data_IF_630105342979
#
_entry.id   IF_630105342979
#
_cell.length_a   1.000
_cell.length_b   1.000
_cell.length_c   1.000
_cell.angle_alpha   90.00
_cell.angle_beta   90.00
_cell.angle_gamma   90.00
#
_symmetry.space_group_name_H-M   'P 1'
#
loop_
_entity.id
_entity.type
_entity.pdbx_description
1 polymer ?
2 branched ?
3 non-polymer ?
4 non-polymer ?
5 non-polymer ?
6 non-polymer ?
7 non-polymer ?
8 water ?
#
# COMPACT_ATOMS: atom_id res chain seq x y z
N UNK A 29 -0.89 36.32 8.90
CA UNK A 29 -2.18 36.99 9.32
C UNK A 29 -3.08 37.43 8.15
N UNK A 30 -2.49 37.74 6.99
CA UNK A 30 -3.26 38.10 5.82
C UNK A 30 -3.64 36.83 5.06
N UNK A 31 -4.73 36.21 5.50
CA UNK A 31 -5.27 35.00 4.89
C UNK A 31 -5.59 35.16 3.40
N UNK A 32 -5.90 36.38 2.97
CA UNK A 32 -6.18 36.63 1.56
C UNK A 32 -4.92 36.60 0.68
N UNK A 33 -3.74 36.58 1.30
CA UNK A 33 -2.48 36.47 0.56
C UNK A 33 -1.84 35.08 0.66
N UNK A 34 -2.57 34.09 1.16
CA UNK A 34 -2.09 32.72 1.16
C UNK A 34 -2.11 32.17 -0.28
N UNK A 35 -0.96 31.70 -0.76
CA UNK A 35 -0.89 31.32 -2.17
C UNK A 35 -1.73 30.10 -2.52
N UNK A 36 -2.18 30.06 -3.77
CA UNK A 36 -2.76 28.86 -4.36
C UNK A 36 -1.65 27.81 -4.57
N UNK A 37 -2.01 26.52 -4.51
CA UNK A 37 -1.02 25.45 -4.57
C UNK A 37 -0.37 25.27 -5.95
N UNK A 38 0.80 24.65 -5.94
CA UNK A 38 1.58 24.38 -7.11
C UNK A 38 1.66 22.89 -7.36
N UNK A 39 2.07 22.55 -8.57
CA UNK A 39 2.20 21.17 -9.01
C UNK A 39 3.67 20.76 -9.08
N UNK A 40 3.94 19.49 -8.77
CA UNK A 40 5.26 18.93 -8.89
C UNK A 40 5.81 19.19 -10.30
N UNK A 41 7.09 19.58 -10.37
CA UNK A 41 7.76 19.86 -11.63
C UNK A 41 8.20 18.55 -12.32
N UNK A 42 7.45 18.16 -13.36
CA UNK A 42 7.71 16.92 -14.11
C UNK A 42 9.05 16.93 -14.86
N UNK A 43 9.57 18.12 -15.16
CA UNK A 43 10.85 18.27 -15.84
C UNK A 43 12.04 17.98 -14.93
N UNK A 44 11.82 17.98 -13.61
CA UNK A 44 12.88 17.65 -12.64
C UNK A 44 13.21 16.14 -12.62
N UNK A 45 12.33 15.32 -13.20
CA UNK A 45 12.48 13.87 -13.20
C UNK A 45 13.19 13.37 -14.44
N UNK A 46 13.92 12.27 -14.27
CA UNK A 46 14.45 11.55 -15.41
C UNK A 46 13.34 10.67 -15.97
N UNK A 47 13.46 10.30 -17.24
CA UNK A 47 12.48 9.48 -17.94
C UNK A 47 12.15 8.18 -17.18
N UNK A 48 10.85 7.88 -17.10
CA UNK A 48 10.38 6.72 -16.37
C UNK A 48 9.01 6.32 -16.90
N UNK A 49 8.85 5.05 -17.27
CA UNK A 49 7.56 4.56 -17.79
C UNK A 49 6.44 4.75 -16.81
N UNK A 50 5.28 5.08 -17.35
CA UNK A 50 4.03 5.00 -16.61
C UNK A 50 3.58 3.56 -16.50
N UNK A 51 2.96 3.23 -15.38
CA UNK A 51 2.30 1.95 -15.20
C UNK A 51 0.79 2.17 -15.35
N UNK A 52 0.12 1.24 -16.00
CA UNK A 52 -1.33 1.35 -16.18
C UNK A 52 -2.01 -0.01 -16.05
N UNK A 53 -3.34 0.03 -15.97
CA UNK A 53 -4.15 -1.16 -15.85
C UNK A 53 -4.62 -1.61 -17.23
N UNK A 54 -4.41 -2.88 -17.56
CA UNK A 54 -5.03 -3.48 -18.75
C UNK A 54 -5.58 -4.84 -18.37
N UNK A 55 -6.91 -4.96 -18.39
CA UNK A 55 -7.58 -6.18 -17.94
C UNK A 55 -7.22 -6.50 -16.49
N UNK A 56 -6.78 -7.74 -16.25
CA UNK A 56 -6.37 -8.15 -14.91
C UNK A 56 -4.89 -7.92 -14.61
N UNK A 57 -4.19 -7.13 -15.41
CA UNK A 57 -2.77 -6.90 -15.14
C UNK A 57 -2.35 -5.43 -15.25
N UNK A 58 -1.18 -5.16 -14.68
CA UNK A 58 -0.47 -3.91 -14.87
C UNK A 58 0.45 -4.07 -16.05
N UNK A 59 0.53 -3.04 -16.88
CA UNK A 59 1.57 -2.96 -17.91
C UNK A 59 2.35 -1.65 -17.81
N UNK A 60 3.60 -1.65 -18.25
CA UNK A 60 4.31 -0.39 -18.45
C UNK A 60 3.94 0.21 -19.82
N UNK A 61 4.38 1.44 -20.09
CA UNK A 61 4.01 2.10 -21.35
C UNK A 61 4.83 1.62 -22.55
N UNK A 62 5.71 0.65 -22.32
CA UNK A 62 6.28 -0.14 -23.41
C UNK A 62 5.39 -1.35 -23.71
N UNK A 63 4.29 -1.53 -22.98
CA UNK A 63 3.39 -2.64 -23.23
C UNK A 63 3.78 -3.94 -22.54
N UNK A 64 4.83 -3.90 -21.70
CA UNK A 64 5.28 -5.10 -21.03
C UNK A 64 4.60 -5.26 -19.67
N UNK A 65 4.20 -6.49 -19.35
CA UNK A 65 3.56 -6.78 -18.08
C UNK A 65 4.45 -6.38 -16.88
N UNK A 66 3.84 -5.74 -15.89
CA UNK A 66 4.57 -5.20 -14.74
C UNK A 66 3.99 -5.76 -13.45
N UNK A 67 4.87 -6.01 -12.49
CA UNK A 67 4.49 -6.46 -11.16
C UNK A 67 5.16 -5.57 -10.11
N UNK A 68 4.35 -4.96 -9.25
CA UNK A 68 4.89 -4.24 -8.11
C UNK A 68 5.43 -5.26 -7.10
N UNK A 69 6.70 -5.12 -6.76
CA UNK A 69 7.36 -5.97 -5.78
C UNK A 69 8.23 -5.08 -4.91
N UNK A 70 7.92 -5.01 -3.62
CA UNK A 70 8.73 -4.19 -2.75
C UNK A 70 8.27 -4.22 -1.33
N UNK A 71 8.39 -3.07 -0.66
CA UNK A 71 8.17 -3.01 0.76
C UNK A 71 7.43 -1.74 1.16
N UNK A 72 6.83 -1.81 2.34
CA UNK A 72 6.49 -0.65 3.10
C UNK A 72 7.70 -0.16 3.88
N UNK A 73 7.83 1.16 3.96
CA UNK A 73 8.64 1.78 4.99
C UNK A 73 7.68 2.47 5.97
N UNK A 74 8.20 2.94 7.08
CA UNK A 74 7.37 3.61 8.08
C UNK A 74 6.86 4.97 7.57
N UNK A 75 5.93 5.56 8.31
CA UNK A 75 5.43 6.92 8.01
C UNK A 75 6.57 7.94 7.95
N UNK A 76 6.48 8.85 7.01
CA UNK A 76 7.50 9.89 6.80
C UNK A 76 7.89 10.64 8.08
N UNK A 77 6.91 11.04 8.88
CA UNK A 77 7.17 11.71 10.15
C UNK A 77 7.94 10.85 11.14
N UNK A 78 7.60 9.57 11.23
CA UNK A 78 8.32 8.70 12.15
C UNK A 78 9.80 8.68 11.76
N UNK A 79 10.08 8.52 10.46
CA UNK A 79 11.46 8.46 9.98
C UNK A 79 12.21 9.77 10.21
N UNK A 80 11.57 10.90 9.89
CA UNK A 80 12.18 12.21 10.13
C UNK A 80 12.60 12.43 11.58
N UNK A 81 11.82 11.90 12.53
CA UNK A 81 12.06 12.14 13.96
C UNK A 81 13.36 11.50 14.47
N UNK A 82 13.83 10.45 13.81
CA UNK A 82 15.13 9.86 14.10
C UNK A 82 16.12 10.05 12.93
N UNK A 83 15.89 11.07 12.11
CA UNK A 83 16.75 11.38 10.96
C UNK A 83 16.97 10.18 10.02
N UNK A 84 15.95 9.36 9.86
CA UNK A 84 16.05 8.19 9.00
C UNK A 84 15.39 8.41 7.64
N UNK A 85 14.82 9.61 7.43
CA UNK A 85 14.24 9.98 6.14
C UNK A 85 15.32 10.56 5.24
N UNK A 86 15.84 9.68 4.38
CA UNK A 86 17.05 9.92 3.59
C UNK A 86 17.02 9.08 2.31
N UNK A 87 17.63 9.57 1.24
CA UNK A 87 17.72 8.84 -0.02
C UNK A 87 18.42 7.49 0.17
N UNK A 88 19.38 7.44 1.10
CA UNK A 88 20.14 6.24 1.38
C UNK A 88 19.25 5.03 1.72
N UNK A 89 18.12 5.30 2.36
CA UNK A 89 17.13 4.27 2.61
C UNK A 89 16.54 3.67 1.31
N UNK A 90 16.24 4.53 0.33
CA UNK A 90 15.69 4.08 -0.95
C UNK A 90 16.78 3.36 -1.75
N UNK A 91 18.02 3.85 -1.66
CA UNK A 91 19.14 3.22 -2.36
C UNK A 91 19.39 1.79 -1.84
N UNK A 92 19.38 1.63 -0.52
CA UNK A 92 19.53 0.31 0.08
C UNK A 92 18.51 -0.66 -0.47
N UNK A 93 17.24 -0.25 -0.55
CA UNK A 93 16.16 -1.11 -1.02
C UNK A 93 16.29 -1.45 -2.51
N UNK A 94 16.53 -0.43 -3.32
CA UNK A 94 16.69 -0.64 -4.77
C UNK A 94 17.95 -1.42 -5.10
N UNK A 95 19.08 -1.13 -4.47
CA UNK A 95 20.35 -1.77 -4.86
C UNK A 95 20.55 -3.14 -4.23
N UNK A 96 20.09 -3.35 -3.00
CA UNK A 96 20.35 -4.59 -2.29
C UNK A 96 19.15 -5.50 -2.00
N UNK A 97 17.93 -4.98 -2.10
CA UNK A 97 16.76 -5.80 -1.75
C UNK A 97 15.87 -6.15 -2.92
N UNK A 98 16.25 -5.71 -4.11
CA UNK A 98 15.53 -6.08 -5.33
C UNK A 98 14.16 -5.46 -5.53
N UNK A 99 13.85 -4.37 -4.82
CA UNK A 99 12.51 -3.76 -4.93
C UNK A 99 12.38 -2.90 -6.20
N UNK A 100 11.19 -2.92 -6.79
CA UNK A 100 10.84 -1.89 -7.76
C UNK A 100 9.76 -0.92 -7.24
N UNK A 101 9.35 -1.12 -5.97
CA UNK A 101 8.23 -0.36 -5.37
C UNK A 101 8.42 -0.10 -3.88
N UNK A 102 8.06 1.10 -3.43
CA UNK A 102 7.95 1.40 -2.01
C UNK A 102 6.55 1.94 -1.69
N UNK A 103 5.93 1.40 -0.66
CA UNK A 103 4.65 1.91 -0.18
C UNK A 103 4.91 2.87 0.95
N UNK A 104 4.32 4.07 0.86
CA UNK A 104 4.43 5.08 1.92
C UNK A 104 3.10 5.09 2.68
N UNK A 105 3.08 4.61 3.93
CA UNK A 105 1.85 4.63 4.71
C UNK A 105 1.70 5.94 5.45
N UNK A 106 0.96 6.84 4.83
CA UNK A 106 0.74 8.18 5.34
C UNK A 106 -0.35 8.13 6.41
N UNK A 107 0.06 8.20 7.67
CA UNK A 107 -0.88 8.16 8.78
C UNK A 107 -1.52 9.54 8.96
N UNK A 108 -2.85 9.59 9.06
CA UNK A 108 -3.53 10.88 9.18
C UNK A 108 -3.03 11.75 10.34
N UNK A 109 -2.65 11.13 11.45
CA UNK A 109 -2.18 11.92 12.60
C UNK A 109 -0.87 12.66 12.23
N UNK A 110 -0.05 12.01 11.42
CA UNK A 110 1.20 12.57 10.92
C UNK A 110 1.00 13.65 9.86
N UNK A 111 0.06 13.38 8.95
CA UNK A 111 -0.37 14.38 7.99
C UNK A 111 -0.77 15.69 8.70
N UNK A 112 -1.56 15.59 9.77
CA UNK A 112 -1.96 16.77 10.55
C UNK A 112 -0.78 17.38 11.33
N UNK A 113 0.08 16.54 11.87
CA UNK A 113 1.16 17.01 12.73
C UNK A 113 2.24 17.79 11.96
N UNK A 114 2.63 17.27 10.81
CA UNK A 114 3.56 17.99 9.94
C UNK A 114 2.85 19.10 9.20
N UNK A 115 1.56 18.90 8.93
CA UNK A 115 0.77 19.79 8.11
C UNK A 115 0.94 19.41 6.65
N UNK A 116 -0.09 19.60 5.84
CA UNK A 116 -0.04 19.21 4.43
C UNK A 116 1.16 19.72 3.64
N UNK A 117 1.52 20.99 3.79
CA UNK A 117 2.60 21.60 3.00
C UNK A 117 3.95 20.95 3.27
N UNK A 118 4.28 20.77 4.54
CA UNK A 118 5.53 20.15 4.93
C UNK A 118 5.53 18.68 4.54
N UNK A 119 4.40 18.00 4.74
CA UNK A 119 4.31 16.57 4.38
C UNK A 119 4.49 16.37 2.87
N UNK A 120 3.81 17.18 2.06
CA UNK A 120 3.96 17.08 0.60
C UNK A 120 5.39 17.39 0.15
N UNK A 121 6.02 18.37 0.80
CA UNK A 121 7.41 18.67 0.55
C UNK A 121 8.32 17.47 0.72
N UNK A 122 8.05 16.65 1.73
CA UNK A 122 8.81 15.41 1.91
C UNK A 122 8.41 14.32 0.92
N UNK A 123 7.12 14.24 0.56
CA UNK A 123 6.73 13.29 -0.47
C UNK A 123 7.49 13.62 -1.77
N UNK A 124 7.64 14.92 -2.07
CA UNK A 124 8.41 15.36 -3.24
C UNK A 124 9.79 14.73 -3.28
N UNK A 125 10.47 14.73 -2.13
CA UNK A 125 11.78 14.10 -2.00
C UNK A 125 11.72 12.63 -2.39
N UNK A 126 10.75 11.92 -1.83
CA UNK A 126 10.58 10.50 -2.10
C UNK A 126 10.42 10.27 -3.60
N UNK A 127 9.67 11.17 -4.26
CA UNK A 127 9.46 11.10 -5.70
C UNK A 127 10.78 11.24 -6.45
N UNK A 128 11.58 12.24 -6.09
CA UNK A 128 12.85 12.43 -6.78
C UNK A 128 13.78 11.24 -6.52
N UNK A 129 13.79 10.74 -5.28
CA UNK A 129 14.67 9.62 -4.94
C UNK A 129 14.25 8.37 -5.70
N UNK A 130 12.95 8.09 -5.71
CA UNK A 130 12.44 6.90 -6.36
C UNK A 130 12.68 6.96 -7.86
N UNK A 131 12.35 8.11 -8.46
CA UNK A 131 12.60 8.34 -9.88
C UNK A 131 14.05 8.08 -10.25
N UNK A 132 14.97 8.61 -9.47
CA UNK A 132 16.38 8.49 -9.79
C UNK A 132 16.82 7.03 -9.80
N UNK A 133 16.19 6.23 -8.94
CA UNK A 133 16.51 4.81 -8.83
C UNK A 133 15.64 3.94 -9.74
N UNK A 134 14.76 4.56 -10.52
CA UNK A 134 13.88 3.81 -11.40
C UNK A 134 12.82 2.99 -10.69
N UNK A 135 12.49 3.34 -9.45
CA UNK A 135 11.42 2.60 -8.73
C UNK A 135 10.14 3.44 -8.56
N UNK A 136 9.07 2.77 -8.12
CA UNK A 136 7.74 3.38 -8.04
C UNK A 136 7.21 3.51 -6.62
N UNK A 137 6.26 4.41 -6.46
CA UNK A 137 5.64 4.68 -5.16
C UNK A 137 4.16 4.32 -5.16
N UNK A 138 3.73 3.72 -4.06
CA UNK A 138 2.30 3.62 -3.76
C UNK A 138 2.05 4.61 -2.62
N UNK A 139 1.17 5.58 -2.86
CA UNK A 139 0.75 6.50 -1.81
C UNK A 139 -0.50 5.93 -1.15
N UNK A 140 -0.39 5.66 0.14
CA UNK A 140 -1.41 4.96 0.91
C UNK A 140 -1.96 5.85 2.02
N UNK A 141 -3.26 6.13 1.97
CA UNK A 141 -3.91 6.90 3.01
C UNK A 141 -4.15 5.90 4.12
N UNK A 142 -3.28 5.95 5.13
CA UNK A 142 -3.10 4.82 6.03
C UNK A 142 -3.95 4.96 7.27
N UNK A 143 -5.24 4.67 7.11
CA UNK A 143 -6.18 4.61 8.22
C UNK A 143 -6.70 3.17 8.37
N UNK A 144 -7.30 2.88 9.52
CA UNK A 144 -7.86 1.58 9.84
C UNK A 144 -9.18 1.89 10.52
N UNK A 145 -10.27 1.42 9.92
CA UNK A 145 -11.60 1.66 10.45
C UNK A 145 -12.64 1.81 9.38
N UNK A 146 -13.75 2.44 9.75
CA UNK A 146 -14.89 2.61 8.89
C UNK A 146 -15.14 4.08 8.60
N UNK A 147 -14.75 4.48 7.41
CA UNK A 147 -14.82 5.89 7.02
C UNK A 147 -16.26 6.46 6.98
N UNK A 148 -17.26 5.66 6.53
CA UNK A 148 -18.61 6.22 6.49
C UNK A 148 -19.15 6.69 7.85
N UNK A 149 -18.73 6.07 8.96
CA UNK A 149 -19.09 6.53 10.31
C UNK A 149 -17.98 7.35 10.98
N UNK A 150 -16.81 7.40 10.35
CA UNK A 150 -15.65 8.13 10.86
C UNK A 150 -15.23 7.65 12.25
N UNK A 151 -15.17 6.32 12.40
CA UNK A 151 -14.74 5.66 13.63
C UNK A 151 -13.59 4.70 13.29
N UNK A 152 -12.59 4.63 14.18
CA UNK A 152 -11.31 4.00 13.83
C UNK A 152 -10.75 3.10 14.91
N UNK A 153 -9.77 2.30 14.52
CA UNK A 153 -9.14 1.36 15.43
C UNK A 153 -8.30 2.05 16.51
N UNK A 154 -7.70 3.20 16.16
CA UNK A 154 -6.80 3.93 17.04
C UNK A 154 -6.75 5.39 16.57
N UNK A 155 -6.56 6.35 17.48
CA UNK A 155 -6.48 7.78 17.09
C UNK A 155 -5.43 8.15 16.02
N UNK A 156 -4.34 7.41 15.93
CA UNK A 156 -3.33 7.67 14.91
C UNK A 156 -3.92 7.55 13.50
N UNK A 157 -5.05 6.84 13.39
CA UNK A 157 -5.71 6.61 12.11
C UNK A 157 -6.92 7.54 11.89
N UNK A 158 -7.17 8.41 12.87
CA UNK A 158 -8.39 9.21 12.89
C UNK A 158 -8.44 10.17 11.70
N UNK A 159 -9.59 10.20 11.05
CA UNK A 159 -9.79 11.09 9.92
C UNK A 159 -11.30 11.36 9.75
N UNK A 160 -11.61 12.08 8.68
CA UNK A 160 -13.00 12.31 8.30
C UNK A 160 -13.10 12.12 6.80
N UNK A 161 -14.32 11.98 6.32
CA UNK A 161 -14.57 11.97 4.90
C UNK A 161 -14.00 13.26 4.28
N UNK A 162 -14.25 14.39 4.94
CA UNK A 162 -13.75 15.66 4.43
C UNK A 162 -12.22 15.71 4.29
N UNK A 163 -11.51 15.28 5.33
CA UNK A 163 -10.05 15.33 5.33
C UNK A 163 -9.48 14.32 4.31
N UNK A 164 -10.17 13.19 4.16
CA UNK A 164 -9.79 12.15 3.22
C UNK A 164 -9.95 12.65 1.78
N UNK A 165 -11.12 13.23 1.46
CA UNK A 165 -11.29 13.86 0.13
C UNK A 165 -10.21 14.90 -0.15
N UNK A 166 -9.92 15.73 0.85
CA UNK A 166 -8.96 16.82 0.70
C UNK A 166 -7.53 16.32 0.50
N UNK A 167 -7.18 15.25 1.20
CA UNK A 167 -5.88 14.64 0.99
C UNK A 167 -5.73 14.19 -0.47
N UNK A 168 -6.74 13.48 -0.99
CA UNK A 168 -6.66 12.97 -2.36
C UNK A 168 -6.74 14.08 -3.40
N UNK A 169 -7.48 15.14 -3.07
CA UNK A 169 -7.58 16.29 -3.98
C UNK A 169 -6.20 16.95 -4.08
N UNK A 170 -5.54 17.15 -2.95
CA UNK A 170 -4.22 17.77 -2.92
C UNK A 170 -3.14 16.90 -3.59
N UNK A 171 -3.18 15.60 -3.31
CA UNK A 171 -2.23 14.64 -3.87
C UNK A 171 -2.35 14.55 -5.39
N UNK A 172 -3.58 14.43 -5.88
CA UNK A 172 -3.79 14.27 -7.31
C UNK A 172 -3.37 15.53 -8.10
N UNK A 173 -3.72 16.71 -7.58
CA UNK A 173 -3.28 17.97 -8.21
C UNK A 173 -1.74 18.04 -8.24
N UNK A 174 -1.11 17.83 -7.09
CA UNK A 174 0.33 18.00 -7.00
C UNK A 174 1.12 17.05 -7.88
N UNK A 175 0.71 15.78 -7.93
CA UNK A 175 1.49 14.76 -8.65
C UNK A 175 0.87 14.38 -9.99
N UNK A 176 0.13 15.31 -10.59
CA UNK A 176 -0.37 15.13 -11.95
C UNK A 176 0.76 14.83 -12.92
N UNK A 177 0.55 13.84 -13.78
CA UNK A 177 1.47 13.47 -14.85
C UNK A 177 2.87 13.09 -14.31
N UNK A 178 2.90 12.46 -13.13
CA UNK A 178 4.14 11.99 -12.54
C UNK A 178 4.16 10.46 -12.56
N UNK A 179 5.03 9.86 -13.37
CA UNK A 179 5.01 8.39 -13.53
C UNK A 179 5.43 7.63 -12.28
N UNK A 180 6.36 8.21 -11.53
CA UNK A 180 6.91 7.61 -10.32
C UNK A 180 5.85 7.29 -9.28
N UNK A 181 4.83 8.13 -9.22
CA UNK A 181 3.72 7.91 -8.31
C UNK A 181 2.64 7.14 -9.09
N UNK A 182 2.56 5.84 -8.84
CA UNK A 182 1.82 4.90 -9.68
C UNK A 182 0.44 4.52 -9.13
N UNK A 183 0.31 4.49 -7.81
CA UNK A 183 -0.88 3.96 -7.18
C UNK A 183 -1.37 4.84 -6.04
N UNK A 184 -2.68 5.11 -6.04
CA UNK A 184 -3.35 5.86 -4.97
C UNK A 184 -4.24 4.90 -4.20
N UNK A 185 -3.74 4.46 -3.05
CA UNK A 185 -4.45 3.49 -2.21
C UNK A 185 -5.37 4.25 -1.25
N UNK A 186 -6.65 4.26 -1.60
CA UNK A 186 -7.62 5.22 -1.05
C UNK A 186 -7.80 5.17 0.47
N UNK A 187 -7.85 3.96 1.05
CA UNK A 187 -8.07 3.74 2.49
C UNK A 187 -7.48 2.37 2.85
N UNK A 188 -6.36 2.40 3.57
CA UNK A 188 -5.57 1.22 3.90
C UNK A 188 -6.36 -0.01 4.33
N UNK A 189 -7.04 0.05 5.48
CA UNK A 189 -7.76 -1.12 5.97
C UNK A 189 -9.19 -0.85 6.43
N UNK A 190 -10.16 -1.01 5.54
CA UNK A 190 -11.53 -0.91 6.03
C UNK A 190 -11.86 -2.05 7.00
N UNK A 191 -12.42 -1.70 8.15
CA UNK A 191 -12.94 -2.69 9.10
C UNK A 191 -13.93 -2.01 10.03
N UNK A 192 -14.92 -2.75 10.51
CA UNK A 192 -15.82 -2.24 11.56
C UNK A 192 -15.51 -2.86 12.92
N UNK A 193 -14.47 -3.70 12.98
CA UNK A 193 -14.09 -4.40 14.21
C UNK A 193 -15.29 -5.03 14.89
N UNK A 194 -15.92 -5.98 14.18
CA UNK A 194 -17.08 -6.67 14.71
C UNK A 194 -18.34 -5.81 14.73
N UNK A 195 -18.36 -4.81 13.87
CA UNK A 195 -19.41 -3.80 13.84
C UNK A 195 -19.50 -2.91 15.10
N UNK A 196 -18.40 -2.83 15.84
CA UNK A 196 -18.30 -1.90 16.95
C UNK A 196 -18.09 -0.48 16.42
N UNK A 197 -17.56 -0.34 15.20
CA UNK A 197 -17.31 0.98 14.60
C UNK A 197 -18.45 1.51 13.73
N UNK A 198 -19.44 0.65 13.47
CA UNK A 198 -20.54 0.95 12.54
C UNK A 198 -21.02 -0.34 11.93
N UNK A 199 -22.08 -0.29 11.14
CA UNK A 199 -22.58 -1.49 10.43
C UNK A 199 -21.91 -1.57 9.07
N UNK A 200 -21.05 -2.56 8.87
CA UNK A 200 -20.39 -2.70 7.59
C UNK A 200 -21.43 -2.88 6.49
N UNK A 201 -21.28 -2.13 5.41
CA UNK A 201 -22.26 -2.10 4.34
C UNK A 201 -21.53 -1.90 3.02
N UNK A 202 -21.52 -2.91 2.16
CA UNK A 202 -20.75 -2.82 0.91
C UNK A 202 -21.24 -1.69 -0.01
N UNK A 203 -22.55 -1.55 -0.19
CA UNK A 203 -23.10 -0.52 -1.09
C UNK A 203 -22.58 0.86 -0.75
N UNK A 204 -22.64 1.18 0.53
CA UNK A 204 -22.19 2.46 1.07
C UNK A 204 -20.68 2.67 0.85
N UNK A 205 -19.89 1.60 1.02
CA UNK A 205 -18.44 1.70 0.90
C UNK A 205 -18.01 1.81 -0.56
N UNK A 206 -18.69 1.04 -1.41
CA UNK A 206 -18.51 1.09 -2.86
C UNK A 206 -18.76 2.49 -3.40
N UNK A 207 -19.88 3.08 -3.02
CA UNK A 207 -20.24 4.43 -3.45
C UNK A 207 -19.17 5.45 -3.02
N UNK A 208 -18.69 5.33 -1.80
CA UNK A 208 -17.69 6.28 -1.30
C UNK A 208 -16.37 6.13 -2.08
N UNK A 209 -15.96 4.90 -2.35
CA UNK A 209 -14.77 4.69 -3.18
C UNK A 209 -14.94 5.24 -4.60
N UNK A 210 -16.12 5.08 -5.17
CA UNK A 210 -16.42 5.61 -6.50
C UNK A 210 -16.39 7.15 -6.48
N UNK A 211 -16.81 7.74 -5.37
CA UNK A 211 -16.78 9.19 -5.21
C UNK A 211 -15.34 9.73 -5.15
N UNK A 212 -14.47 9.03 -4.44
CA UNK A 212 -13.05 9.38 -4.40
C UNK A 212 -12.40 9.18 -5.78
N UNK A 213 -12.75 8.09 -6.44
CA UNK A 213 -12.23 7.81 -7.77
C UNK A 213 -12.62 8.92 -8.75
N UNK A 214 -13.85 9.41 -8.68
CA UNK A 214 -14.28 10.49 -9.58
C UNK A 214 -13.53 11.81 -9.34
N UNK A 215 -13.29 12.16 -8.06
CA UNK A 215 -12.47 13.33 -7.74
C UNK A 215 -11.07 13.21 -8.33
N UNK A 216 -10.50 12.00 -8.20
CA UNK A 216 -9.15 11.71 -8.67
C UNK A 216 -9.07 11.77 -10.19
N UNK A 217 -9.94 11.02 -10.87
CA UNK A 217 -9.98 11.02 -12.33
C UNK A 217 -10.32 12.35 -13.00
N UNK A 218 -11.00 13.25 -12.30
CA UNK A 218 -11.26 14.58 -12.82
C UNK A 218 -9.99 15.43 -12.88
N UNK A 219 -8.98 15.02 -12.11
CA UNK A 219 -7.75 15.78 -11.93
C UNK A 219 -6.54 15.08 -12.58
N UNK A 220 -6.55 13.75 -12.65
CA UNK A 220 -5.48 12.98 -13.29
C UNK A 220 -5.95 11.54 -13.58
N UNK A 221 -6.12 11.23 -14.86
CA UNK A 221 -6.60 9.90 -15.28
C UNK A 221 -5.50 8.87 -15.46
N UNK A 222 -4.25 9.27 -15.24
CA UNK A 222 -3.12 8.36 -15.45
C UNK A 222 -2.74 7.59 -14.18
N UNK A 223 -3.38 7.89 -13.06
CA UNK A 223 -3.07 7.21 -11.81
C UNK A 223 -3.97 5.99 -11.64
N UNK A 224 -3.49 5.01 -10.87
CA UNK A 224 -4.25 3.79 -10.58
C UNK A 224 -4.80 3.85 -9.15
N UNK A 225 -6.13 3.97 -8.99
CA UNK A 225 -6.71 3.84 -7.65
C UNK A 225 -6.69 2.39 -7.18
N UNK A 226 -6.42 2.18 -5.90
CA UNK A 226 -6.43 0.85 -5.32
C UNK A 226 -7.51 0.79 -4.22
N UNK A 227 -8.48 -0.12 -4.41
CA UNK A 227 -9.63 -0.24 -3.53
C UNK A 227 -9.53 -1.47 -2.64
N UNK A 228 -9.99 -1.33 -1.39
CA UNK A 228 -9.94 -2.40 -0.41
C UNK A 228 -11.32 -2.82 0.06
N UNK A 229 -11.43 -4.09 0.44
CA UNK A 229 -12.64 -4.64 1.03
C UNK A 229 -12.57 -4.68 2.56
N UNK A 230 -13.51 -5.38 3.18
CA UNK A 230 -13.66 -5.33 4.64
C UNK A 230 -12.73 -6.34 5.30
N UNK A 231 -12.87 -6.53 6.62
CA UNK A 231 -12.00 -7.42 7.37
C UNK A 231 -10.53 -7.02 7.26
N UNK A 232 -10.26 -5.74 7.51
CA UNK A 232 -8.92 -5.19 7.38
C UNK A 232 -8.32 -5.48 5.97
N UNK A 233 -9.04 -5.07 4.93
CA UNK A 233 -8.63 -5.24 3.53
C UNK A 233 -8.35 -6.67 3.11
N UNK A 234 -9.08 -7.63 3.68
CA UNK A 234 -8.87 -9.04 3.34
C UNK A 234 -9.96 -9.60 2.44
N UNK A 235 -11.19 -9.12 2.63
CA UNK A 235 -12.36 -9.74 2.01
C UNK A 235 -12.82 -8.93 0.81
N UNK A 236 -12.44 -9.39 -0.38
CA UNK A 236 -12.87 -8.79 -1.64
C UNK A 236 -14.14 -9.43 -2.23
N UNK A 237 -14.68 -10.45 -1.56
CA UNK A 237 -15.82 -11.22 -2.11
C UNK A 237 -17.03 -10.42 -2.52
N UNK A 238 -17.28 -9.26 -1.91
CA UNK A 238 -18.43 -8.53 -2.40
C UNK A 238 -18.30 -8.04 -3.86
N UNK A 239 -17.08 -8.01 -4.42
CA UNK A 239 -16.91 -7.56 -5.81
C UNK A 239 -17.30 -8.62 -6.84
N UNK A 240 -17.54 -9.86 -6.40
CA UNK A 240 -18.08 -10.90 -7.28
C UNK A 240 -19.39 -10.41 -7.89
N UNK A 241 -20.24 -9.82 -7.06
CA UNK A 241 -21.55 -9.34 -7.51
C UNK A 241 -21.66 -7.82 -7.62
N UNK A 242 -20.80 -7.09 -6.91
CA UNK A 242 -20.88 -5.62 -6.89
C UNK A 242 -19.49 -4.97 -6.92
N UNK A 243 -18.76 -5.13 -8.03
CA UNK A 243 -17.48 -4.44 -8.16
C UNK A 243 -17.64 -2.92 -8.30
N UNK A 244 -16.60 -2.19 -7.90
CA UNK A 244 -16.54 -0.75 -8.12
C UNK A 244 -16.74 -0.49 -9.63
N UNK A 245 -17.64 0.43 -9.98
CA UNK A 245 -18.04 0.58 -11.40
C UNK A 245 -17.21 1.67 -12.11
N UNK A 246 -15.90 1.47 -12.07
CA UNK A 246 -14.94 2.39 -12.67
C UNK A 246 -13.83 1.57 -13.28
N UNK A 247 -13.30 2.03 -14.40
CA UNK A 247 -12.21 1.36 -15.08
C UNK A 247 -10.87 1.80 -14.50
N UNK A 248 -9.84 1.03 -14.81
CA UNK A 248 -8.47 1.40 -14.50
C UNK A 248 -8.09 1.29 -13.02
N UNK A 249 -8.83 0.50 -12.25
CA UNK A 249 -8.52 0.32 -10.84
C UNK A 249 -7.93 -1.05 -10.57
N UNK A 250 -7.31 -1.16 -9.41
CA UNK A 250 -6.80 -2.43 -8.93
C UNK A 250 -7.38 -2.63 -7.54
N UNK A 251 -7.28 -3.86 -7.03
CA UNK A 251 -7.77 -4.17 -5.70
C UNK A 251 -6.66 -4.56 -4.74
N UNK A 252 -6.80 -4.14 -3.48
CA UNK A 252 -5.85 -4.43 -2.42
C UNK A 252 -6.21 -5.72 -1.72
N UNK A 253 -5.22 -6.41 -1.18
CA UNK A 253 -5.47 -7.53 -0.29
C UNK A 253 -4.42 -7.58 0.79
N UNK A 254 -4.81 -7.89 2.01
CA UNK A 254 -3.86 -7.99 3.11
C UNK A 254 -3.91 -9.39 3.70
N UNK A 255 -3.31 -10.36 2.99
CA UNK A 255 -3.46 -11.75 3.38
C UNK A 255 -2.42 -12.18 4.42
N UNK A 256 -2.58 -11.71 5.65
CA UNK A 256 -1.72 -12.13 6.76
C UNK A 256 -1.95 -13.62 7.07
N UNK A 257 -0.91 -14.29 7.62
CA UNK A 257 -0.92 -15.73 7.83
C UNK A 257 -2.16 -16.27 8.54
N UNK A 258 -2.65 -15.53 9.55
CA UNK A 258 -3.70 -16.06 10.39
C UNK A 258 -5.11 -15.63 9.97
N UNK A 259 -5.24 -14.97 8.83
CA UNK A 259 -6.57 -14.55 8.32
C UNK A 259 -7.38 -15.77 7.93
N UNK A 260 -6.82 -16.61 7.07
CA UNK A 260 -7.44 -17.89 6.73
C UNK A 260 -7.11 -18.86 7.85
N UNK A 261 -8.11 -19.63 8.30
CA UNK A 261 -7.94 -20.51 9.44
C UNK A 261 -8.34 -21.96 9.12
N UNK A 262 -7.60 -22.61 8.21
CA UNK A 262 -7.92 -24.02 7.95
C UNK A 262 -7.52 -24.91 9.13
N UNK A 263 -8.29 -25.97 9.36
CA UNK A 263 -7.98 -26.95 10.40
C UNK A 263 -6.71 -27.72 10.05
N UNK A 264 -6.58 -28.13 8.79
CA UNK A 264 -5.35 -28.74 8.31
C UNK A 264 -4.53 -27.69 7.54
N UNK A 265 -3.39 -27.32 8.13
CA UNK A 265 -2.51 -26.27 7.61
C UNK A 265 -1.62 -26.77 6.48
N UNK A 266 -2.05 -26.60 5.24
CA UNK A 266 -1.25 -26.99 4.08
C UNK A 266 -1.56 -26.12 2.86
N UNK A 267 -0.78 -26.28 1.79
CA UNK A 267 -0.93 -25.46 0.58
C UNK A 267 -2.36 -25.44 0.05
N UNK A 268 -2.93 -26.62 -0.16
CA UNK A 268 -4.25 -26.73 -0.81
C UNK A 268 -5.33 -25.96 -0.06
N UNK A 269 -5.36 -26.14 1.26
CA UNK A 269 -6.43 -25.59 2.09
C UNK A 269 -6.32 -24.07 2.24
N UNK A 270 -5.10 -23.58 2.45
CA UNK A 270 -4.86 -22.14 2.47
C UNK A 270 -5.19 -21.53 1.11
N UNK A 271 -4.79 -22.21 0.03
CA UNK A 271 -5.06 -21.74 -1.36
C UNK A 271 -6.56 -21.60 -1.63
N UNK A 272 -7.34 -22.59 -1.21
CA UNK A 272 -8.77 -22.54 -1.41
C UNK A 272 -9.40 -21.37 -0.63
N UNK A 273 -9.01 -21.21 0.63
CA UNK A 273 -9.54 -20.08 1.44
C UNK A 273 -9.09 -18.73 0.88
N UNK A 274 -7.83 -18.63 0.45
CA UNK A 274 -7.38 -17.38 -0.17
C UNK A 274 -8.15 -17.12 -1.46
N UNK A 275 -8.39 -18.18 -2.23
CA UNK A 275 -9.19 -18.10 -3.46
C UNK A 275 -10.58 -17.49 -3.23
N UNK A 276 -11.24 -17.89 -2.14
CA UNK A 276 -12.62 -17.48 -1.89
C UNK A 276 -12.72 -16.02 -1.42
N UNK A 277 -11.75 -15.58 -0.61
CA UNK A 277 -11.79 -14.26 -0.03
C UNK A 277 -11.20 -13.14 -0.91
N UNK A 278 -10.12 -13.43 -1.63
CA UNK A 278 -9.43 -12.37 -2.36
C UNK A 278 -8.75 -12.80 -3.65
N UNK A 279 -8.20 -14.01 -3.68
CA UNK A 279 -7.47 -14.49 -4.83
C UNK A 279 -8.22 -14.47 -6.13
N UNK A 280 -9.51 -14.81 -6.10
CA UNK A 280 -10.37 -14.82 -7.30
C UNK A 280 -10.30 -13.50 -8.06
N UNK A 281 -10.12 -12.41 -7.31
CA UNK A 281 -10.10 -11.06 -7.90
C UNK A 281 -9.04 -10.92 -8.99
N UNK A 282 -7.92 -11.64 -8.84
CA UNK A 282 -6.81 -11.59 -9.78
C UNK A 282 -7.13 -12.18 -11.15
N UNK A 283 -8.22 -12.95 -11.27
CA UNK A 283 -8.67 -13.43 -12.57
C UNK A 283 -9.25 -12.33 -13.45
N UNK A 284 -9.72 -11.24 -12.84
CA UNK A 284 -10.44 -10.19 -13.57
C UNK A 284 -9.80 -8.79 -13.45
N UNK A 285 -9.13 -8.53 -12.32
CA UNK A 285 -8.56 -7.23 -12.02
C UNK A 285 -7.16 -7.44 -11.51
N UNK A 286 -6.32 -6.39 -11.58
CA UNK A 286 -5.01 -6.54 -10.93
C UNK A 286 -5.13 -6.41 -9.42
N UNK A 287 -4.29 -7.14 -8.70
CA UNK A 287 -4.34 -7.18 -7.23
C UNK A 287 -2.95 -6.85 -6.68
N UNK A 288 -2.89 -5.94 -5.71
CA UNK A 288 -1.67 -5.68 -4.97
C UNK A 288 -1.90 -6.04 -3.50
N UNK A 289 -1.12 -7.00 -3.03
CA UNK A 289 -1.10 -7.33 -1.63
C UNK A 289 -0.20 -6.31 -0.93
N UNK A 290 -0.78 -5.17 -0.56
CA UNK A 290 0.00 -4.03 -0.06
C UNK A 290 0.46 -4.15 1.40
N UNK A 291 -0.05 -5.16 2.11
CA UNK A 291 0.47 -5.53 3.41
C UNK A 291 0.38 -7.02 3.56
N UNK A 292 1.50 -7.61 3.97
CA UNK A 292 1.62 -9.03 4.26
C UNK A 292 2.90 -9.22 5.03
N UNK A 293 3.03 -10.34 5.71
CA UNK A 293 4.25 -10.67 6.43
C UNK A 293 3.99 -11.57 7.61
N UNK A 294 5.07 -11.95 8.30
CA UNK A 294 4.97 -12.76 9.50
C UNK A 294 6.16 -12.53 10.44
N UNK A 295 5.92 -12.87 11.71
CA UNK A 295 6.99 -13.08 12.67
C UNK A 295 6.66 -14.33 13.47
N UNK A 296 7.69 -15.01 13.98
CA UNK A 296 7.50 -16.17 14.88
C UNK A 296 6.57 -15.77 16.05
N UNK A 297 5.72 -16.71 16.51
CA UNK A 297 4.80 -16.42 17.62
C UNK A 297 5.48 -15.92 18.89
N UNK A 298 6.75 -16.26 19.09
CA UNK A 298 7.55 -15.75 20.21
C UNK A 298 8.59 -14.70 19.76
N UNK A 299 8.36 -14.10 18.60
CA UNK A 299 9.27 -13.08 18.06
C UNK A 299 8.85 -11.67 18.40
N UNK A 300 9.58 -10.72 17.82
CA UNK A 300 9.40 -9.29 18.11
C UNK A 300 8.03 -8.76 17.66
N UNK A 301 7.26 -8.26 18.61
CA UNK A 301 5.94 -7.71 18.30
C UNK A 301 4.96 -8.71 17.75
N UNK A 302 5.08 -9.97 18.17
CA UNK A 302 4.18 -11.04 17.72
C UNK A 302 2.75 -10.80 18.19
N UNK A 303 1.81 -10.75 17.24
CA UNK A 303 0.39 -10.52 17.52
C UNK A 303 -0.42 -11.15 16.40
N UNK A 304 -1.67 -11.50 16.70
CA UNK A 304 -2.63 -11.91 15.68
C UNK A 304 -2.83 -10.70 14.76
N UNK A 305 -2.90 -10.91 13.43
CA UNK A 305 -2.87 -12.15 12.67
C UNK A 305 -1.53 -12.42 11.97
N UNK A 306 -0.41 -11.97 12.53
CA UNK A 306 0.89 -12.10 11.84
C UNK A 306 1.81 -13.21 12.39
N UNK A 307 1.33 -14.00 13.34
CA UNK A 307 2.11 -15.10 13.92
C UNK A 307 2.19 -16.29 12.96
N UNK A 308 3.40 -16.78 12.72
CA UNK A 308 3.59 -17.93 11.85
C UNK A 308 4.94 -18.59 12.11
N UNK A 309 5.01 -19.89 11.82
CA UNK A 309 6.24 -20.67 11.97
C UNK A 309 7.22 -20.51 10.81
N UNK A 310 6.82 -19.77 9.77
CA UNK A 310 7.68 -19.46 8.63
C UNK A 310 7.22 -20.12 7.32
N UNK A 311 6.35 -21.12 7.43
CA UNK A 311 5.92 -21.85 6.25
C UNK A 311 5.01 -21.00 5.35
N UNK A 312 4.34 -20.01 5.95
CA UNK A 312 3.54 -19.05 5.19
C UNK A 312 4.37 -18.30 4.13
N UNK A 313 5.62 -18.01 4.44
CA UNK A 313 6.51 -17.35 3.48
C UNK A 313 6.46 -17.99 2.10
N UNK A 314 6.99 -19.22 1.97
CA UNK A 314 6.98 -19.86 0.66
C UNK A 314 5.58 -20.05 0.11
N UNK A 315 4.60 -20.27 0.98
CA UNK A 315 3.22 -20.51 0.53
C UNK A 315 2.57 -19.28 -0.11
N UNK A 316 2.69 -18.11 0.53
CA UNK A 316 2.08 -16.90 -0.03
C UNK A 316 2.82 -16.47 -1.29
N UNK A 317 4.14 -16.65 -1.33
CA UNK A 317 4.91 -16.33 -2.53
C UNK A 317 4.51 -17.24 -3.70
N UNK A 318 4.38 -18.54 -3.43
CA UNK A 318 3.96 -19.48 -4.47
C UNK A 318 2.58 -19.10 -5.02
N UNK A 319 1.66 -18.78 -4.12
CA UNK A 319 0.29 -18.41 -4.49
C UNK A 319 0.26 -17.14 -5.32
N UNK A 320 1.00 -16.13 -4.88
CA UNK A 320 1.04 -14.85 -5.59
C UNK A 320 1.72 -15.01 -6.95
N UNK A 321 2.79 -15.81 -7.00
CA UNK A 321 3.51 -16.05 -8.27
C UNK A 321 2.59 -16.77 -9.26
N UNK A 322 1.80 -17.72 -8.78
CA UNK A 322 0.86 -18.43 -9.64
C UNK A 322 -0.18 -17.50 -10.24
N UNK A 323 -0.71 -16.59 -9.43
CA UNK A 323 -1.81 -15.71 -9.84
C UNK A 323 -1.36 -14.37 -10.44
N UNK A 324 -0.06 -14.11 -10.47
CA UNK A 324 0.48 -12.84 -10.98
C UNK A 324 0.29 -11.63 -10.05
N UNK A 325 0.04 -11.88 -8.77
CA UNK A 325 -0.30 -10.85 -7.81
C UNK A 325 0.93 -10.02 -7.40
N UNK A 326 0.75 -8.70 -7.33
CA UNK A 326 1.79 -7.76 -6.88
C UNK A 326 1.81 -7.69 -5.33
N UNK A 327 2.89 -7.19 -4.75
CA UNK A 327 2.97 -7.14 -3.29
C UNK A 327 3.96 -6.12 -2.73
N UNK A 328 3.66 -5.62 -1.53
CA UNK A 328 4.61 -4.85 -0.76
C UNK A 328 4.61 -5.35 0.69
N UNK A 329 5.74 -5.91 1.11
CA UNK A 329 5.88 -6.53 2.41
C UNK A 329 5.85 -5.44 3.50
N UNK A 330 5.29 -5.82 4.67
CA UNK A 330 5.23 -4.95 5.85
C UNK A 330 6.14 -5.60 6.92
N UNK A 331 7.14 -4.91 7.46
CA UNK A 331 7.50 -3.52 7.16
C UNK A 331 9.02 -3.38 7.23
N UNK A 332 9.56 -2.57 6.33
CA UNK A 332 11.00 -2.30 6.32
C UNK A 332 11.34 -1.17 7.30
N UNK A 333 11.34 -1.57 8.58
CA UNK A 333 11.54 -0.67 9.71
C UNK A 333 11.91 -1.56 10.87
N UNK A 334 12.82 -1.11 11.75
CA UNK A 334 13.25 -1.94 12.87
C UNK A 334 12.43 -1.80 14.16
N UNK A 335 11.53 -0.81 14.21
CA UNK A 335 10.69 -0.57 15.39
C UNK A 335 9.28 -1.10 15.18
N UNK A 336 8.70 -0.83 14.02
CA UNK A 336 7.35 -1.31 13.68
C UNK A 336 7.38 -2.78 13.32
N UNK A 337 6.33 -3.52 13.70
CA UNK A 337 6.32 -4.96 13.53
C UNK A 337 5.19 -5.44 12.62
N UNK A 338 5.34 -6.62 11.99
CA UNK A 338 6.53 -7.47 11.97
C UNK A 338 7.63 -6.81 11.13
N UNK A 339 8.87 -6.81 11.63
CA UNK A 339 9.98 -6.13 10.97
C UNK A 339 10.55 -6.95 9.83
N UNK A 340 11.11 -6.27 8.83
CA UNK A 340 11.98 -6.91 7.85
C UNK A 340 13.45 -6.76 8.22
N UNK A 341 13.74 -5.85 9.15
CA UNK A 341 15.12 -5.55 9.54
C UNK A 341 15.20 -5.34 11.05
N UNK A 342 16.31 -5.73 11.65
CA UNK A 342 16.45 -5.71 13.11
C UNK A 342 17.06 -4.42 13.60
N UNK A 343 17.73 -3.70 12.71
CA UNK A 343 18.42 -2.47 13.05
C UNK A 343 18.53 -1.59 11.80
N UNK A 344 19.09 -0.39 11.97
CA UNK A 344 19.26 0.53 10.84
C UNK A 344 20.54 0.26 10.05
N UNK A 345 21.26 -0.82 10.37
CA UNK A 345 22.28 -1.38 9.47
C UNK A 345 21.68 -2.41 8.51
N UNK A 346 20.36 -2.61 8.59
CA UNK A 346 19.62 -3.48 7.67
C UNK A 346 19.90 -4.98 7.84
N UNK A 347 20.29 -5.37 9.06
CA UNK A 347 20.37 -6.80 9.39
C UNK A 347 18.98 -7.42 9.16
N UNK A 348 18.86 -8.38 8.23
CA UNK A 348 17.54 -8.95 7.93
C UNK A 348 16.94 -9.76 9.08
N UNK A 349 15.63 -9.62 9.28
CA UNK A 349 14.88 -10.48 10.18
C UNK A 349 14.57 -11.75 9.41
N UNK A 350 13.92 -12.71 10.06
CA UNK A 350 13.57 -13.96 9.39
C UNK A 350 12.83 -13.67 8.09
N UNK A 351 11.73 -12.93 8.18
CA UNK A 351 10.90 -12.66 7.00
C UNK A 351 11.63 -11.75 6.03
N UNK A 352 12.50 -10.89 6.56
CA UNK A 352 13.30 -10.00 5.72
C UNK A 352 14.25 -10.77 4.82
N UNK A 353 15.01 -11.69 5.41
CA UNK A 353 15.94 -12.52 4.64
C UNK A 353 15.18 -13.33 3.61
N UNK A 354 14.01 -13.86 4.00
CA UNK A 354 13.21 -14.65 3.06
C UNK A 354 12.77 -13.83 1.85
N UNK A 355 12.10 -12.71 2.10
CA UNK A 355 11.54 -11.89 1.03
C UNK A 355 12.61 -11.21 0.17
N UNK A 356 13.72 -10.83 0.80
CA UNK A 356 14.86 -10.25 0.11
C UNK A 356 15.36 -11.17 -0.99
N UNK A 357 15.49 -12.47 -0.68
CA UNK A 357 15.96 -13.41 -1.69
C UNK A 357 14.88 -13.63 -2.75
N UNK A 358 13.62 -13.71 -2.36
CA UNK A 358 12.53 -13.84 -3.32
C UNK A 358 12.56 -12.67 -4.32
N UNK A 359 12.68 -11.44 -3.81
CA UNK A 359 12.66 -10.24 -4.66
C UNK A 359 13.92 -10.11 -5.54
N UNK A 360 15.09 -10.44 -5.00
CA UNK A 360 16.34 -10.43 -5.78
C UNK A 360 16.27 -11.41 -6.96
N UNK A 361 15.72 -12.60 -6.70
CA UNK A 361 15.58 -13.62 -7.75
C UNK A 361 14.52 -13.24 -8.78
N UNK A 362 13.41 -12.66 -8.34
CA UNK A 362 12.37 -12.23 -9.28
C UNK A 362 12.86 -11.12 -10.20
N UNK A 363 13.69 -10.22 -9.66
CA UNK A 363 14.31 -9.16 -10.44
C UNK A 363 15.16 -9.70 -11.60
N UNK A 364 15.88 -10.79 -11.35
CA UNK A 364 16.61 -11.51 -12.40
C UNK A 364 15.62 -12.09 -13.41
X LIG B 1 -9.07 -11.63 12.04
X LIG B 1 -7.92 -10.74 12.48
X LIG B 1 -8.42 -9.75 13.51
X LIG B 1 -9.26 -10.38 14.62
X LIG B 1 -10.04 -9.28 15.32
X LIG B 1 -9.53 -12.33 13.31
X LIG B 1 -10.43 -13.38 12.99
X LIG B 1 -8.66 -12.56 11.04
X LIG B 1 -7.34 -10.08 11.35
X LIG B 1 -7.28 -9.17 14.14
X LIG B 1 -10.18 -11.35 14.12
X LIG B 1 -10.25 -9.69 16.67
X LIG B 2 -6.07 -7.20 14.68
X LIG B 2 -5.54 -5.89 14.14
X LIG B 2 -4.82 -6.12 12.82
X LIG B 2 -5.75 -6.86 11.87
X LIG B 2 -5.09 -7.18 10.53
X LIG B 2 -6.92 -7.90 13.63
X LIG B 2 -6.84 -6.98 15.86
X LIG B 2 -4.63 -5.38 15.11
X LIG B 2 -4.46 -4.86 12.25
X LIG B 2 -6.17 -8.09 12.45
X LIG B 2 -5.96 -8.06 9.82
X LIG B 3 -2.61 -3.68 11.23
X LIG B 3 -1.15 -3.29 11.39
X LIG B 3 -0.84 -2.82 12.80
X LIG B 3 -1.46 -3.74 13.86
X LIG B 3 -1.23 -3.24 15.29
X LIG B 3 -3.07 -4.56 12.39
X LIG B 3 -2.78 -4.35 9.98
X LIG B 3 -0.82 -2.24 10.50
X LIG B 3 0.58 -2.81 12.90
X LIG B 3 -2.87 -3.87 13.62
X LIG B 3 -2.38 -3.49 16.09
X LIG B 4 2.55 -2.12 14.04
X LIG B 4 3.09 -1.03 14.96
X LIG B 4 2.96 0.32 14.26
X LIG B 4 1.50 0.54 13.87
X LIG B 4 1.23 1.88 13.20
X LIG B 4 1.12 -1.76 13.68
X LIG B 4 2.56 -3.41 14.66
X LIG B 4 4.45 -1.33 15.29
X LIG B 4 3.40 1.37 15.12
X LIG B 4 1.07 -0.51 13.01
X LIG B 4 1.30 1.77 11.80
X LIG C 1 -15.07 -5.51 8.81
X LIG D 1 1.25 9.26 -11.42
X LIG E 1 -2.34 -11.31 20.36
X LIG E 1 -2.79 -10.17 19.54
X LIG E 1 -2.18 -12.53 19.53
X LIG E 1 -3.36 -11.61 21.40
X LIG E 1 -1.05 -10.93 20.98
X LIG F 1 16.32 16.04 -2.63
X LIG F 1 17.54 16.83 -2.93
X LIG F 1 16.68 15.10 -1.54
X LIG F 1 15.89 15.32 -3.85
X LIG F 1 15.24 16.93 -2.16
X LIG G 1 -6.16 24.67 -8.53
X LIG G 1 -5.55 25.47 -7.52
X LIG G 1 -6.71 23.39 -7.87
X LIG G 1 -8.03 23.65 -7.36
X LIG G 1 -5.79 22.89 -6.76
X LIG G 1 -6.09 21.52 -6.51
X LIG H 1 11.41 4.83 17.74
X LIG H 1 12.78 4.99 18.15
X LIG H 1 10.66 3.91 18.67
X LIG H 1 9.47 3.52 17.98
X LIG H 1 10.29 4.66 19.96
X LIG H 1 9.72 3.78 20.94
X LIG I 1 7.74 8.09 -19.92
X LIG I 1 6.97 7.25 -20.77
X LIG I 1 7.26 9.53 -19.92
X LIG I 1 7.89 10.28 -20.97
X LIG I 1 7.59 10.18 -18.58
X LIG I 1 9.00 10.24 -18.38
X LIG J 1 -9.62 14.75 11.09
X LIG J 1 -10.29 13.79 11.93
X LIG J 1 -9.81 16.20 11.56
X LIG J 1 -11.19 16.51 11.59
X LIG K 1 15.63 16.35 4.92
X LIG K 1 14.25 16.29 4.53
X LIG K 1 16.19 14.94 4.97
X LIG K 1 16.64 14.52 3.67
X LIG L 1 -19.21 -9.51 13.74
X LIG L 1 -18.25 -9.64 12.69
X LIG L 1 -20.47 -8.79 13.23
X LIG L 1 -21.12 -9.62 12.26
X LIG M 1 14.23 -15.99 17.82
X LIG M 1 14.29 -15.52 19.17
X LIG M 1 12.81 -15.83 17.25
X LIG M 1 11.82 -16.37 18.13
X LIG N 1 -17.06 -3.07 -13.77
X LIG N 1 -16.31 -4.25 -13.53
X LIG N 1 -16.14 -1.94 -14.27
X LIG N 1 -16.92 -0.80 -14.61
X LIG O 1 -2.62 35.29 -3.56
X LIG O 1 -1.40 34.74 -4.07
X LIG O 1 -3.74 34.25 -3.50
X LIG O 1 -4.46 34.29 -2.26
#
# INVERSE_FOLDING_TARGET
MRTTKFLALALCLLASASALSANNSAPSNDWWDIPYPSQFDVKSLKTQSFISVKGNKFIDDKGKTFTFRGVNIADTGKLLSRNQWQKSLFEELANNWGVNTIRLPIHPVSWRKLGPDVYLGHIDEAVRWANDLGIYLILDWHSIGYLPTEQYQHPMYDTTIKETRDFWRRITFRYQNVPTVAVYELFNEPTTMGNTLGERNWAEWKTLNESLIDMIYASDKTVIPLVAGFNWAYDLSPIKKAPIEREGIAYAAHPYPQKAKPEVKNDKNFFKLWDEKWGFAADTYPVIATQLGWVQPDGYGAHIPVKDDGSYGPRIVKYMQKKGVSYTVWVFDPDWSPTMINDWDFTPSEQGAFFKQVMLEAKKR
BGC C2 C3 C4 C5 C6 C1 O1 O2 O3 O4 O5 O6
BGC C2 C3 C4 C5 C6 C1 O2 O3 O4 O5 O6
BGC C2 C3 C4 C5 C6 C1 O2 O3 O4 O5 O6
BGC C2 C3 C4 C5 C6 C1 O2 O3 O4 O5 O6
CL CL
MG MG
SO4 S O1 O2 O3 O4
SO4 S O1 O2 O3 O4
GOL C1 O1 C2 O2 C3 O3
GOL C1 O1 C2 O2 C3 O3
GOL C1 O1 C2 O2 C3 O3
PGE C1 O1 C2 O2
PGE C1 O1 C2 O2
PGE C1 O1 C2 O2
PGE C1 O1 C2 O2
PGE C1 O1 C2 O2
PGE C1 O1 C2 O2
#
